data_IF_284637701095
#
_entry.id   IF_284637701095
#
_cell.length_a   1.000
_cell.length_b   1.000
_cell.length_c   1.000
_cell.angle_alpha   90.00
_cell.angle_beta   90.00
_cell.angle_gamma   90.00
#
_symmetry.space_group_name_H-M   'P 1'
#
loop_
_entity.id
_entity.type
_entity.pdbx_description
1 polymer ?
#
# COMPACT_ATOMS: atom_id res chain seq x y z
N UNK A 1 -72.58 -40.80 -16.79
CA UNK A 1 -71.56 -40.35 -15.58
C UNK A 1 -70.26 -39.68 -16.08
N UNK A 2 -69.98 -39.03 -15.81
CA UNK A 2 -68.80 -38.26 -16.27
C UNK A 2 -67.84 -38.31 -15.22
N UNK A 3 -66.89 -39.03 -15.55
CA UNK A 3 -65.54 -39.53 -14.89
C UNK A 3 -64.62 -38.23 -14.87
N UNK A 4 -64.40 -37.12 -14.40
CA UNK A 4 -63.44 -35.72 -13.96
C UNK A 4 -62.67 -36.81 -13.34
N UNK A 5 -61.53 -37.14 -13.93
CA UNK A 5 -60.45 -37.46 -13.77
C UNK A 5 -59.70 -36.20 -13.91
N UNK A 6 -59.36 -35.60 -12.60
CA UNK A 6 -58.40 -34.51 -11.99
C UNK A 6 -57.38 -35.00 -12.41
N UNK A 7 -56.79 -34.49 -13.65
CA UNK A 7 -55.21 -35.06 -13.64
C UNK A 7 -55.02 -33.64 -12.91
N UNK A 8 -54.42 -34.13 -11.88
CA UNK A 8 -53.46 -32.85 -10.92
C UNK A 8 -52.39 -33.20 -11.82
N UNK A 9 -52.16 -31.86 -12.50
CA UNK A 9 -51.06 -31.54 -13.27
C UNK A 9 -50.05 -31.28 -12.16
N UNK A 10 -49.67 -31.82 -11.36
CA UNK A 10 -48.37 -30.84 -10.46
C UNK A 10 -47.19 -30.85 -11.62
N UNK A 11 -47.34 -29.93 -11.79
CA UNK A 11 -46.20 -29.45 -12.12
C UNK A 11 -45.71 -28.57 -11.37
N UNK A 12 -44.19 -30.00 -11.70
CA UNK A 12 -43.18 -30.17 -10.47
C UNK A 12 -42.54 -28.74 -11.48
N UNK A 13 -42.55 -27.36 -11.25
CA UNK A 13 -41.64 -26.64 -11.48
C UNK A 13 -40.33 -27.34 -11.14
N UNK A 14 -40.01 -27.59 -11.44
CA UNK A 14 -38.43 -28.12 -11.30
C UNK A 14 -37.77 -26.63 -11.12
N UNK A 15 -37.15 -26.00 -10.52
CA UNK A 15 -36.56 -24.66 -10.06
C UNK A 15 -35.09 -25.59 -10.40
N UNK A 16 -34.51 -25.54 -11.11
CA UNK A 16 -33.16 -25.75 -12.21
C UNK A 16 -32.77 -24.59 -11.24
N UNK A 17 -32.43 -24.71 -10.21
CA UNK A 17 -31.14 -23.79 -9.71
C UNK A 17 -30.14 -23.63 -10.87
N UNK A 18 -30.16 -22.82 -11.28
CA UNK A 18 -28.52 -22.56 -11.98
C UNK A 18 -27.16 -22.69 -10.83
N UNK A 19 -26.99 -24.07 -10.24
CA UNK A 19 -25.80 -23.67 -9.20
C UNK A 19 -24.68 -23.03 -10.01
N UNK A 20 -24.37 -21.67 -9.58
CA UNK A 20 -23.06 -21.34 -10.29
C UNK A 20 -22.46 -22.32 -10.10
N UNK A 21 -21.98 -22.81 -10.70
CA UNK A 21 -20.33 -23.84 -10.55
C UNK A 21 -19.90 -22.91 -11.64
N UNK A 22 -18.70 -22.20 -10.47
CA UNK A 22 -17.69 -21.74 -11.18
C UNK A 22 -17.03 -22.29 -12.66
N UNK A 23 -16.93 -22.20 -13.68
CA UNK A 23 -16.54 -22.74 -14.99
C UNK A 23 -15.13 -22.94 -14.52
N UNK A 24 -14.92 -24.14 -14.60
CA UNK A 24 -13.21 -24.37 -14.78
C UNK A 24 -12.63 -23.68 -15.39
N UNK A 25 -11.57 -23.07 -14.89
CA UNK A 25 -10.82 -22.04 -15.75
C UNK A 25 -10.29 -21.00 -15.59
N UNK A 26 -11.83 -20.49 -14.52
CA UNK A 26 -11.67 -19.03 -14.13
C UNK A 26 -10.52 -18.69 -13.27
N UNK A 27 -9.97 -17.52 -13.03
CA UNK A 27 -8.72 -17.29 -12.70
C UNK A 27 -9.73 -16.88 -11.00
N UNK A 28 -9.78 -16.92 -10.28
CA UNK A 28 -9.86 -16.40 -9.13
C UNK A 28 -9.22 -15.20 -8.82
N UNK A 29 -9.82 -14.24 -9.40
CA UNK A 29 -9.59 -12.52 -9.43
C UNK A 29 -9.34 -12.42 -7.24
N UNK A 30 -7.76 -11.87 -7.40
CA UNK A 30 -7.13 -11.56 -6.45
C UNK A 30 -7.95 -10.83 -5.11
N UNK A 31 -8.45 -10.37 -4.28
CA UNK A 31 -9.36 -9.35 -3.72
C UNK A 31 -9.30 -7.94 -3.65
N UNK A 32 -10.74 -7.50 -4.55
CA UNK A 32 -10.25 -6.15 -4.92
C UNK A 32 -10.18 -4.98 -3.96
N UNK A 33 -8.77 -3.92 -4.04
CA UNK A 33 -9.04 -3.28 -2.78
C UNK A 33 -9.89 -2.35 -2.37
N UNK A 34 -10.10 -2.31 -1.14
CA UNK A 34 -11.63 -1.58 -0.91
C UNK A 34 -10.91 -0.29 -0.65
N UNK A 35 -11.92 0.73 -1.06
CA UNK A 35 -11.81 2.55 -0.92
C UNK A 35 -11.40 2.54 -0.06
N UNK A 36 -10.07 3.29 0.52
CA UNK A 36 -10.27 4.11 2.18
C UNK A 36 -9.90 2.80 2.44
N UNK A 37 -9.13 2.03 2.20
CA UNK A 37 -8.13 1.30 2.67
C UNK A 37 -7.10 1.09 2.77
N UNK A 38 -6.16 1.47 4.31
CA UNK A 38 -4.69 1.91 4.40
C UNK A 38 -3.71 1.27 3.14
N UNK A 39 -3.12 1.71 2.84
CA UNK A 39 -1.54 1.59 2.20
C UNK A 39 -0.38 1.23 3.25
N UNK A 40 0.79 0.81 2.78
CA UNK A 40 1.92 0.51 2.99
C UNK A 40 2.84 1.05 2.66
N UNK A 41 3.87 2.24 3.15
CA UNK A 41 5.23 2.75 2.66
C UNK A 41 6.28 1.94 3.62
N UNK A 42 7.30 1.33 3.03
CA UNK A 42 8.51 0.98 3.48
C UNK A 42 9.47 1.45 2.90
N UNK A 43 10.08 1.81 3.98
CA UNK A 43 11.63 2.82 3.76
C UNK A 43 12.66 2.26 4.17
N UNK A 44 13.63 2.12 3.66
CA UNK A 44 15.21 0.97 3.66
C UNK A 44 16.28 2.36 3.64
N UNK A 45 17.01 2.47 4.50
CA UNK A 45 18.47 2.97 4.47
C UNK A 45 19.55 2.53 4.31
N UNK A 46 20.50 2.64 3.44
CA UNK A 46 21.82 2.09 3.28
C UNK A 46 22.86 1.79 4.61
N UNK A 47 23.25 0.94 4.83
CA UNK A 47 24.65 1.14 5.85
C UNK A 47 25.48 1.91 5.44
N UNK A 48 26.07 1.64 3.83
CA UNK A 48 27.15 2.95 3.51
C UNK A 48 26.79 4.22 3.31
N UNK A 49 25.83 4.46 4.20
CA UNK A 49 25.82 6.20 4.57
C UNK A 49 27.09 7.14 5.05
N UNK A 50 27.50 8.51 4.42
CA UNK A 50 28.85 9.35 4.65
C UNK A 50 29.12 9.36 6.42
N UNK A 51 28.00 9.21 6.68
CA UNK A 51 27.60 9.72 8.23
C UNK A 51 26.59 8.93 9.09
N UNK A 52 27.11 9.18 10.59
CA UNK A 52 25.86 7.88 11.17
C UNK A 52 24.35 9.13 11.50
N UNK A 53 24.17 10.24 10.93
CA UNK A 53 23.14 11.32 11.26
C UNK A 53 21.61 10.43 11.12
N UNK A 54 21.27 10.57 11.53
CA UNK A 54 19.97 9.61 11.68
C UNK A 54 18.69 10.80 10.39
N UNK A 55 18.00 9.84 9.41
CA UNK A 55 17.29 10.88 8.36
C UNK A 55 15.73 10.94 9.01
N UNK A 56 15.57 11.65 8.83
CA UNK A 56 13.67 11.81 9.57
C UNK A 56 13.12 12.02 7.96
N UNK A 57 12.23 11.49 8.43
CA UNK A 57 10.99 11.23 7.07
C UNK A 57 9.80 11.77 7.08
N UNK A 58 9.49 12.54 6.56
CA UNK A 58 7.97 13.49 6.60
C UNK A 58 7.02 13.03 5.70
N UNK A 59 5.98 12.86 6.51
CA UNK A 59 4.96 12.65 5.74
C UNK A 59 4.20 13.73 5.55
N UNK A 60 3.17 14.29 5.05
CA UNK A 60 2.24 14.99 4.80
C UNK A 60 3.08 16.40 5.75
N UNK A 61 4.02 16.39 5.57
CA UNK A 61 4.94 17.97 6.03
C UNK A 61 5.30 17.55 7.86
N UNK A 62 4.40 16.23 8.22
CA UNK A 62 5.26 15.89 9.49
C UNK A 62 6.29 14.90 9.58
N UNK A 63 7.24 14.91 10.75
CA UNK A 63 8.21 13.73 11.00
C UNK A 63 7.22 12.15 11.21
N UNK A 64 7.39 11.49 10.60
CA UNK A 64 6.61 10.07 10.65
C UNK A 64 8.09 9.20 10.69
N UNK A 65 8.83 8.87 10.95
CA UNK A 65 9.57 8.48 11.30
C UNK A 65 11.05 9.11 11.23
N UNK A 66 12.29 8.06 11.72
CA UNK A 66 14.04 8.47 11.70
C UNK A 66 14.28 7.72 11.18
N UNK A 67 15.02 7.22 10.59
CA UNK A 67 16.17 6.14 10.06
C UNK A 67 17.19 6.26 10.43
N UNK A 68 18.34 5.39 11.34
CA UNK A 68 19.64 6.00 11.30
C UNK A 68 20.30 4.75 10.23
N UNK A 69 21.22 4.43 10.05
CA UNK A 69 22.12 3.55 8.78
C UNK A 69 21.46 2.26 9.01
N UNK A 70 20.91 1.55 7.60
CA UNK A 70 20.47 0.41 7.46
C UNK A 70 19.32 -0.36 8.76
N UNK A 71 18.66 0.95 8.84
CA UNK A 71 17.52 0.73 9.16
C UNK A 71 16.11 0.87 8.31
N UNK A 72 15.75 0.05 8.62
CA UNK A 72 14.13 0.07 7.92
C UNK A 72 13.11 0.47 8.75
N UNK A 73 12.10 1.25 7.79
CA UNK A 73 10.51 1.34 8.50
C UNK A 73 9.46 1.17 7.61
N UNK A 74 8.91 0.40 8.07
CA UNK A 74 7.18 0.13 7.79
C UNK A 74 6.19 1.53 8.43
N UNK A 75 5.36 1.98 7.29
CA UNK A 75 4.16 2.56 7.65
C UNK A 75 2.97 2.69 7.30
N UNK A 76 2.16 2.05 7.64
CA UNK A 76 0.58 1.97 7.34
C UNK A 76 0.21 3.30 6.97
N UNK A 77 -0.17 3.90 6.06
CA UNK A 77 -0.90 5.10 5.53
C UNK A 77 -2.18 5.11 5.14
N UNK A 78 -2.84 6.42 5.13
CA UNK A 78 -3.66 5.88 4.14
C UNK A 78 -4.06 6.41 2.86
N UNK A 79 -4.78 5.72 2.03
CA UNK A 79 -4.58 5.53 0.81
C UNK A 79 -4.37 7.26 0.00
N UNK A 80 -4.00 7.51 -1.07
CA UNK A 80 -4.39 8.28 -1.80
C UNK A 80 -2.96 9.17 -1.96
N UNK A 81 -2.99 10.33 -2.43
CA UNK A 81 -1.49 11.31 -2.82
C UNK A 81 -0.71 11.51 -1.21
N UNK A 82 0.07 11.47 -0.88
CA UNK A 82 1.07 11.31 -0.16
C UNK A 82 1.90 12.75 -0.46
N UNK A 83 2.16 13.54 0.36
CA UNK A 83 3.99 14.34 0.33
C UNK A 83 4.93 13.87 1.61
N UNK A 84 5.91 13.12 0.70
CA UNK A 84 6.69 12.64 1.17
C UNK A 84 8.19 13.38 1.41
N UNK A 85 9.32 13.79 1.91
CA UNK A 85 10.06 14.49 1.84
C UNK A 85 11.25 13.82 3.14
N UNK A 86 12.56 13.95 2.57
CA UNK A 86 13.63 13.26 3.69
C UNK A 86 14.63 14.79 4.11
N UNK A 87 15.62 14.52 5.59
CA UNK A 87 16.25 15.09 5.71
C UNK A 87 16.99 14.47 6.30
N UNK A 88 18.18 15.31 6.24
CA UNK A 88 19.20 14.96 7.62
C UNK A 88 18.88 15.58 8.97
N UNK A 89 18.86 14.48 10.12
CA UNK A 89 18.47 15.08 11.06
C UNK A 89 18.90 16.54 11.57
N UNK A 90 18.24 17.32 12.17
CA UNK A 90 18.93 18.58 12.56
C UNK A 90 19.46 18.49 14.18
N UNK A 91 19.31 17.28 14.54
CA UNK A 91 20.46 17.45 16.15
C UNK A 91 21.33 16.97 16.04
N UNK A 92 22.18 18.09 17.19
CA UNK A 92 23.43 17.59 17.19
C UNK A 92 24.64 18.86 16.33
N UNK A 93 25.71 17.88 15.74
CA UNK A 93 26.35 18.81 14.48
C UNK A 93 25.87 17.88 13.05
N UNK A 94 24.79 17.20 13.36
CA UNK A 94 24.36 16.74 11.87
C UNK A 94 23.61 18.01 10.96
N UNK A 95 23.45 19.13 11.43
CA UNK A 95 22.91 20.10 10.46
C UNK A 95 22.06 20.36 9.81
N UNK A 96 20.66 19.12 9.67
CA UNK A 96 20.01 19.27 9.15
C UNK A 96 19.04 20.37 9.15
N UNK A 97 18.74 21.07 7.76
CA UNK A 97 17.86 22.23 7.64
C UNK A 97 16.51 22.34 7.58
N UNK A 98 15.50 21.00 7.99
CA UNK A 98 14.42 20.63 8.15
C UNK A 98 14.47 20.04 6.63
N UNK A 99 12.92 19.73 6.08
CA UNK A 99 12.57 18.84 5.03
C UNK A 99 13.21 19.56 3.01
N UNK A 100 13.71 19.03 2.53
CA UNK A 100 14.00 19.22 1.22
C UNK A 100 12.62 19.38 0.27
N UNK A 101 13.10 18.81 -0.48
CA UNK A 101 11.97 18.72 -1.93
C UNK A 101 11.14 18.08 -1.66
N UNK A 102 9.38 17.86 -1.56
CA UNK A 102 9.06 17.00 -1.57
C UNK A 102 8.44 16.55 -2.62
N UNK A 103 8.10 14.79 -2.85
CA UNK A 103 7.69 14.33 -4.00
C UNK A 103 6.17 13.80 -3.49
N UNK A 104 5.42 13.87 -4.24
CA UNK A 104 4.02 13.24 -4.38
C UNK A 104 4.20 11.50 -4.73
N UNK A 105 3.69 11.00 -3.66
CA UNK A 105 3.50 9.19 -3.83
C UNK A 105 1.86 8.70 -3.84
N UNK A 106 1.71 8.68 -4.63
CA UNK A 106 0.09 8.08 -5.01
C UNK A 106 0.43 6.73 -4.49
N UNK A 107 -0.61 6.17 -3.67
CA UNK A 107 -0.63 5.32 -2.61
C UNK A 107 -1.84 4.53 -3.07
N UNK A 108 -2.24 3.39 -3.60
CA UNK A 108 -3.70 2.43 -3.46
C UNK A 108 -3.75 1.73 -2.29
N UNK A 109 -5.13 1.82 -2.13
CA UNK A 109 -5.96 1.37 -1.04
C UNK A 109 -5.10 -0.53 -0.91
N UNK A 110 -4.69 -0.81 0.28
CA UNK A 110 -4.23 -2.46 0.08
C UNK A 110 -2.50 -2.46 -0.89
N UNK A 111 -1.97 -1.26 -0.81
CA UNK A 111 -0.80 -0.88 -1.83
C UNK A 111 0.06 -1.06 -0.60
N UNK A 112 1.28 -2.18 -0.96
CA UNK A 112 2.78 -1.84 -0.42
C UNK A 112 3.75 -1.39 -1.43
N UNK A 113 4.47 0.08 -1.37
CA UNK A 113 5.50 0.31 -1.87
C UNK A 113 6.33 0.71 -0.90
N UNK A 114 8.12 0.60 -1.77
CA UNK A 114 9.18 0.37 -1.17
C UNK A 114 9.99 1.57 -1.85
N UNK A 115 10.60 2.76 -1.10
CA UNK A 115 11.65 3.59 -1.15
C UNK A 115 12.91 3.21 -0.51
N UNK A 116 14.17 3.30 -0.88
CA UNK A 116 15.33 3.27 -0.10
C UNK A 116 15.61 5.22 -0.02
N UNK A 117 16.12 5.04 0.98
CA UNK A 117 16.30 6.61 1.53
C UNK A 117 17.95 6.59 1.00
N UNK A 118 18.55 6.96 0.13
CA UNK A 118 20.08 7.59 -0.35
C UNK A 118 20.34 8.79 0.21
N UNK A 119 21.59 8.21 0.99
CA UNK A 119 22.28 9.98 1.98
C UNK A 119 23.78 9.58 1.03
N UNK A 120 24.13 10.67 0.63
CA UNK A 120 25.34 11.04 -0.38
C UNK A 120 25.99 12.68 0.59
N UNK A 121 27.11 12.65 0.15
CA UNK A 121 27.57 13.93 1.01
C UNK A 121 26.75 14.93 -0.11
N UNK A 122 26.42 15.79 1.29
CA UNK A 122 25.39 17.15 0.75
C UNK A 122 24.21 16.54 0.46
N UNK A 123 23.72 15.72 0.14
CA UNK A 123 22.18 15.37 -0.68
C UNK A 123 22.09 14.34 0.08
N UNK A 124 20.48 13.96 0.67
CA UNK A 124 19.35 13.03 1.06
C UNK A 124 18.31 13.19 0.71
N UNK A 125 18.08 12.09 -0.53
CA UNK A 125 16.37 11.76 -1.50
C UNK A 125 16.20 10.28 -1.06
N UNK A 126 14.93 10.34 -1.99
CA UNK A 126 14.25 9.13 -1.91
C UNK A 126 14.35 8.15 -3.54
N UNK A 127 14.35 6.87 -3.62
CA UNK A 127 14.67 6.30 -4.49
C UNK A 127 13.27 5.59 -4.48
N UNK A 128 12.48 5.24 -5.83
CA UNK A 128 11.34 4.44 -5.66
C UNK A 128 12.47 2.75 -6.07
N UNK A 129 11.58 1.88 -5.18
CA UNK A 129 12.33 0.68 -5.50
C UNK A 129 11.12 -0.34 -6.47
N UNK A 130 11.73 -0.68 -7.40
CA UNK A 130 11.04 -1.51 -8.15
C UNK A 130 10.64 -2.73 -7.49
N UNK A 131 9.34 -3.66 -7.28
CA UNK A 131 8.60 -4.70 -6.79
C UNK A 131 9.32 -6.01 -7.82
#
# INVERSE_FOLDING_TARGET
MPRYSLLALCLLASLTQAEETLPRGVLVQPPQPVAGEPGRLIFSRDNNAPNACDVELYVNREVAATLGPGERKALDLPSGTLSVAVAISSAGYCGGQGPGPTQSVLLGPGETRQFAIMVKPGQVFLAPLLN
#
